data_IF_961060498452
#
_entry.id   IF_961060498452
#
_cell.length_a   1.000
_cell.length_b   1.000
_cell.length_c   1.000
_cell.angle_alpha   90.00
_cell.angle_beta   90.00
_cell.angle_gamma   90.00
#
_symmetry.space_group_name_H-M   'P 1'
#
loop_
_entity.id
_entity.type
_entity.pdbx_description
1 polymer ?
#
# COMPACT_ATOMS: atom_id res chain seq x y z
N UNK A 1 5.57 -37.91 -29.98
CA UNK A 1 5.81 -36.65 -29.42
C UNK A 1 4.46 -35.92 -30.38
N UNK A 2 3.66 -35.13 -29.37
CA UNK A 2 2.77 -34.65 -30.26
C UNK A 2 2.82 -33.37 -30.00
N UNK A 3 2.86 -32.26 -30.84
CA UNK A 3 2.57 -30.58 -31.35
C UNK A 3 1.46 -29.93 -31.14
N UNK A 4 1.09 -29.19 -30.43
CA UNK A 4 0.21 -28.08 -30.37
C UNK A 4 0.74 -26.58 -31.10
N UNK A 5 -0.03 -26.21 -31.26
CA UNK A 5 0.39 -24.83 -31.87
C UNK A 5 -0.96 -23.69 -31.58
N UNK A 6 -0.31 -22.61 -30.50
CA UNK A 6 -1.51 -21.69 -30.28
C UNK A 6 -0.67 -20.45 -30.18
N UNK A 7 -1.65 -19.55 -31.03
CA UNK A 7 -1.49 -17.80 -30.37
C UNK A 7 -1.33 -17.18 -29.46
N UNK A 8 -0.60 -16.64 -29.29
CA UNK A 8 -0.56 -15.66 -27.93
C UNK A 8 -0.46 -13.95 -28.65
N UNK A 9 -1.24 -13.25 -27.08
CA UNK A 9 -1.52 -11.78 -27.47
C UNK A 9 -0.98 -11.01 -26.86
N UNK A 10 -0.26 -9.92 -26.60
CA UNK A 10 -0.68 -8.66 -26.05
C UNK A 10 -1.34 -7.91 -25.66
N UNK A 11 -1.88 -7.86 -24.25
CA UNK A 11 -3.10 -7.16 -23.36
C UNK A 11 -3.79 -6.52 -24.37
N UNK A 12 -3.19 -5.53 -24.99
CA UNK A 12 -3.91 -4.52 -25.96
C UNK A 12 -4.45 -5.11 -27.58
N UNK A 13 -4.49 -5.94 -27.42
CA UNK A 13 -4.20 -7.12 -29.03
C UNK A 13 -6.25 -8.26 -28.29
N UNK A 14 -6.08 -8.00 -27.03
CA UNK A 14 -7.38 -9.08 -26.86
C UNK A 14 -8.40 -8.02 -26.87
N UNK A 15 -9.34 -8.73 -27.08
CA UNK A 15 -10.82 -8.22 -26.76
C UNK A 15 -10.77 -7.90 -25.66
N UNK A 16 -12.35 -7.00 -25.83
CA UNK A 16 -12.43 -6.01 -24.38
C UNK A 16 -13.17 -7.13 -22.71
N UNK A 17 -13.38 -8.13 -23.39
CA UNK A 17 -14.26 -8.87 -22.38
C UNK A 17 -12.94 -10.01 -21.71
N UNK A 18 -12.03 -9.88 -22.26
CA UNK A 18 -10.70 -10.75 -22.34
C UNK A 18 -10.10 -10.05 -21.24
N UNK A 19 -9.75 -8.78 -21.84
CA UNK A 19 -8.68 -8.00 -21.21
C UNK A 19 -9.55 -7.71 -20.02
N UNK A 20 -10.74 -7.19 -19.35
CA UNK A 20 -11.55 -7.17 -18.37
C UNK A 20 -10.98 -8.38 -17.46
N UNK A 21 -11.29 -9.92 -18.27
CA UNK A 21 -11.13 -11.23 -17.68
C UNK A 21 -10.02 -11.03 -16.76
N UNK A 22 -8.51 -10.84 -17.85
CA UNK A 22 -7.43 -10.45 -17.67
C UNK A 22 -7.26 -9.44 -15.96
N UNK A 23 -7.25 -8.32 -16.31
CA UNK A 23 -7.51 -7.26 -15.00
C UNK A 23 -8.14 -8.01 -13.65
N UNK A 24 -9.32 -8.81 -14.40
CA UNK A 24 -9.96 -9.45 -12.90
C UNK A 24 -9.41 -10.91 -12.17
N UNK A 25 -8.23 -11.12 -13.17
CA UNK A 25 -7.53 -12.04 -12.81
C UNK A 25 -6.04 -12.32 -11.82
N UNK A 26 -5.82 -10.84 -12.12
CA UNK A 26 -5.16 -10.37 -11.83
C UNK A 26 -4.87 -9.16 -10.76
N UNK A 27 -6.19 -9.34 -10.12
CA UNK A 27 -5.88 -7.90 -8.76
C UNK A 27 -4.97 -7.88 -8.03
N UNK A 28 -4.71 -8.95 -7.82
CA UNK A 28 -3.63 -9.22 -6.35
C UNK A 28 -2.42 -8.69 -7.55
N UNK A 29 -1.81 -8.51 -8.22
CA UNK A 29 -1.14 -8.45 -8.75
C UNK A 29 0.20 -8.16 -7.93
N UNK A 30 -0.20 -6.45 -7.58
CA UNK A 30 0.94 -5.66 -7.07
C UNK A 30 0.97 -5.54 -5.71
N UNK A 31 0.03 -6.30 -4.99
CA UNK A 31 -0.16 -6.66 -3.59
C UNK A 31 -0.05 -7.94 -3.08
N UNK A 32 0.36 -8.68 -3.93
CA UNK A 32 0.94 -10.45 -3.32
C UNK A 32 1.99 -10.43 -3.08
N UNK A 33 2.94 -9.60 -2.80
CA UNK A 33 4.20 -9.78 -1.85
C UNK A 33 3.79 -8.60 -0.72
N UNK A 34 5.17 -8.30 0.15
CA UNK A 34 5.15 -7.58 1.11
C UNK A 34 4.95 -5.98 0.87
N UNK A 35 4.01 -5.33 0.19
CA UNK A 35 4.01 -3.89 -0.73
C UNK A 35 4.06 -2.96 0.51
N UNK A 36 3.65 -3.07 1.63
CA UNK A 36 3.71 -2.79 2.70
C UNK A 36 5.02 -2.44 3.14
N UNK A 37 6.13 -2.99 3.26
CA UNK A 37 7.42 -2.91 3.81
C UNK A 37 7.94 -2.07 3.92
N UNK A 38 8.01 -0.79 2.97
CA UNK A 38 8.95 0.76 2.89
C UNK A 38 7.63 1.30 3.94
N UNK A 39 6.55 1.38 4.04
CA UNK A 39 5.89 1.91 5.00
C UNK A 39 5.78 1.68 6.61
N UNK A 40 6.22 0.28 6.55
CA UNK A 40 6.34 0.24 8.09
C UNK A 40 7.92 0.23 8.48
N UNK A 41 8.66 0.29 7.57
CA UNK A 41 10.50 0.93 7.46
C UNK A 41 10.34 2.15 8.06
N UNK A 42 9.37 2.91 7.12
CA UNK A 42 9.46 4.66 7.73
C UNK A 42 8.54 4.83 9.21
N UNK A 43 7.79 3.70 9.45
CA UNK A 43 7.23 3.85 10.98
C UNK A 43 8.14 3.23 11.70
N UNK A 44 9.26 2.51 11.60
CA UNK A 44 9.60 1.90 12.57
C UNK A 44 11.17 3.26 12.34
N UNK A 45 11.29 3.74 11.42
CA UNK A 45 12.33 5.26 11.30
C UNK A 45 12.27 5.49 12.73
N UNK A 46 11.01 6.63 12.67
CA UNK A 46 10.38 7.33 13.66
C UNK A 46 9.73 7.06 14.55
N UNK A 47 10.34 5.45 15.31
CA UNK A 47 9.99 4.78 17.11
C UNK A 47 8.20 4.65 16.45
N UNK A 48 7.72 4.55 15.47
CA UNK A 48 6.35 3.74 15.82
C UNK A 48 6.33 2.24 15.70
N UNK A 49 6.11 0.99 15.97
CA UNK A 49 5.88 0.09 15.54
C UNK A 49 4.88 -0.35 15.65
N UNK A 50 4.40 -1.16 13.99
CA UNK A 50 3.33 -1.66 13.46
C UNK A 50 3.32 -3.02 13.56
N UNK A 51 2.39 -3.75 14.59
CA UNK A 51 2.44 -5.20 14.94
C UNK A 51 1.37 -5.55 13.92
N UNK A 52 -0.06 -4.98 13.64
CA UNK A 52 -0.99 -5.75 12.38
C UNK A 52 -1.61 -4.34 12.04
N UNK A 53 -2.17 -5.16 10.84
CA UNK A 53 -2.68 -3.97 10.04
C UNK A 53 -4.19 -4.78 9.08
N UNK A 54 -5.29 -3.95 8.84
CA UNK A 54 -6.06 -4.33 8.01
C UNK A 54 -6.66 -3.76 7.25
N UNK A 55 -6.21 -3.45 5.82
CA UNK A 55 -7.10 -2.51 4.80
C UNK A 55 -8.47 -2.55 4.49
N UNK A 56 -9.43 -3.55 5.02
CA UNK A 56 -10.45 -3.61 4.43
C UNK A 56 -11.27 -3.15 5.96
N UNK A 57 -10.70 -3.77 7.03
CA UNK A 57 -11.59 -3.92 8.12
C UNK A 57 -11.22 -2.19 8.79
N UNK A 58 -10.55 -1.61 7.98
CA UNK A 58 -9.56 -0.08 9.07
C UNK A 58 -9.20 -0.49 10.40
N UNK A 59 -8.59 -1.36 10.07
CA UNK A 59 -7.34 -2.03 11.76
C UNK A 59 -6.64 -1.53 11.81
N UNK A 60 -5.97 -1.17 12.79
CA UNK A 60 -4.43 -1.17 13.16
C UNK A 60 -3.93 -1.53 14.33
N UNK A 61 -2.58 -1.88 14.70
CA UNK A 61 -2.53 -2.00 16.37
C UNK A 61 -1.01 -1.78 16.21
N UNK A 62 -0.21 -0.96 16.71
CA UNK A 62 1.26 -1.13 17.94
C UNK A 62 1.37 -0.02 18.36
N UNK A 63 2.93 0.43 18.40
CA UNK A 63 3.30 0.75 19.83
C UNK A 63 4.27 1.70 19.36
N UNK A 64 4.55 2.90 20.26
CA UNK A 64 5.23 3.81 20.20
C UNK A 64 6.77 3.24 21.05
N UNK A 65 7.90 3.08 20.46
CA UNK A 65 9.67 3.19 21.01
C UNK A 65 9.82 3.73 21.66
N UNK A 66 8.85 5.12 21.79
CA UNK A 66 9.99 5.85 22.47
C UNK A 66 9.09 6.70 23.03
N UNK A 67 9.14 7.81 23.87
CA UNK A 67 7.84 8.66 24.70
C UNK A 67 7.89 9.54 23.89
N UNK A 68 6.44 10.08 23.09
CA UNK A 68 5.84 10.77 22.31
C UNK A 68 6.36 12.17 21.96
N UNK A 69 7.36 12.96 23.04
CA UNK A 69 7.84 14.20 22.62
C UNK A 69 9.08 13.58 21.27
N UNK A 70 9.61 12.78 21.75
CA UNK A 70 10.69 11.70 20.72
C UNK A 70 10.14 11.71 19.53
N UNK A 71 9.64 10.61 19.46
CA UNK A 71 8.55 10.63 18.76
C UNK A 71 7.92 11.62 17.17
N UNK A 72 7.63 12.30 18.18
CA UNK A 72 7.16 13.97 17.79
C UNK A 72 8.48 14.44 16.67
N UNK A 73 9.72 14.60 17.38
CA UNK A 73 10.99 15.00 16.87
C UNK A 73 11.20 14.41 15.43
N UNK A 74 11.13 13.17 16.17
CA UNK A 74 11.77 12.07 14.65
C UNK A 74 10.61 12.26 13.91
N UNK A 75 9.55 12.50 13.78
CA UNK A 75 9.06 12.55 12.65
C UNK A 75 8.66 14.14 11.91
N UNK A 76 9.62 15.01 12.79
CA UNK A 76 9.53 16.34 12.31
C UNK A 76 11.28 16.48 11.87
N UNK A 77 11.93 15.39 11.81
CA UNK A 77 13.89 15.47 11.51
C UNK A 77 13.29 14.50 10.31
N UNK A 78 12.70 13.76 9.82
CA UNK A 78 12.69 12.41 8.41
C UNK A 78 11.51 12.59 7.98
N UNK A 79 10.30 13.28 8.27
CA UNK A 79 9.15 13.51 7.52
C UNK A 79 8.86 14.98 6.99
N UNK A 80 9.11 15.39 5.69
CA UNK A 80 8.56 16.31 5.26
C UNK A 80 7.59 17.13 5.86
N UNK A 81 7.35 18.23 5.54
CA UNK A 81 6.31 19.36 6.27
C UNK A 81 5.21 18.98 5.33
N UNK A 82 5.20 18.57 3.92
CA UNK A 82 4.06 17.97 3.57
C UNK A 82 2.88 16.76 4.04
N UNK A 83 3.69 15.99 4.53
CA UNK A 83 3.47 14.59 4.81
C UNK A 83 2.42 15.08 5.96
N UNK A 84 0.97 13.69 5.79
CA UNK A 84 -0.03 13.89 6.94
C UNK A 84 0.59 13.76 8.32
N UNK A 85 1.83 13.08 8.53
CA UNK A 85 2.04 12.48 9.37
C UNK A 85 2.67 13.77 9.89
N UNK A 86 3.20 14.43 9.39
CA UNK A 86 3.93 15.83 10.13
C UNK A 86 3.12 16.88 10.12
N UNK A 87 1.84 17.30 9.46
CA UNK A 87 0.80 18.36 9.96
C UNK A 87 0.01 17.63 11.07
N UNK A 88 -0.34 16.16 11.14
CA UNK A 88 -1.04 15.71 12.56
C UNK A 88 0.15 15.87 13.46
N UNK A 89 1.67 15.51 13.89
CA UNK A 89 2.08 15.75 14.97
C UNK A 89 2.32 17.27 15.07
N UNK A 90 2.24 18.54 14.06
CA UNK A 90 2.47 19.37 14.50
C UNK A 90 0.92 19.86 15.21
N UNK A 91 -0.02 19.66 15.09
CA UNK A 91 -1.54 20.14 15.37
C UNK A 91 -1.46 19.39 16.38
N UNK A 92 -1.03 18.16 16.65
CA UNK A 92 -0.72 17.49 18.86
C UNK A 92 -0.41 18.10 19.43
N UNK A 93 -1.35 19.07 20.40
CA UNK A 93 -0.63 19.57 21.41
C UNK A 93 -0.32 18.67 22.73
N UNK A 94 0.53 18.40 22.83
CA UNK A 94 1.65 18.08 23.97
C UNK A 94 1.29 17.93 25.51
N UNK A 95 0.98 19.18 25.94
CA UNK A 95 0.69 20.09 27.04
C UNK A 95 -0.61 19.88 27.51
N UNK A 96 -1.61 19.54 26.66
CA UNK A 96 -3.16 19.13 26.88
C UNK A 96 -3.71 17.70 26.64
N UNK A 97 -2.64 17.24 25.66
CA UNK A 97 -3.29 15.55 25.98
C UNK A 97 -1.56 15.30 26.54
N UNK A 98 -2.46 14.74 28.23
CA UNK A 98 -1.34 14.09 28.72
C UNK A 98 -1.33 12.32 28.47
N UNK A 99 -2.75 11.94 27.69
CA UNK A 99 -2.78 10.61 27.39
C UNK A 99 -1.51 10.20 25.82
N UNK A 100 -0.92 9.23 26.30
CA UNK A 100 0.18 8.69 24.79
C UNK A 100 -0.69 7.91 24.06
N UNK A 101 -1.78 7.47 24.49
CA UNK A 101 -2.62 6.66 23.56
C UNK A 101 -3.16 7.50 22.49
N UNK A 102 -3.58 8.67 22.39
CA UNK A 102 -4.14 9.71 22.03
C UNK A 102 -3.48 10.22 20.41
N UNK A 103 -1.67 10.61 21.36
CA UNK A 103 -1.00 10.40 20.08
C UNK A 103 -0.91 9.09 19.63
N UNK A 104 -0.43 8.34 19.68
CA UNK A 104 -0.35 6.99 19.66
C UNK A 104 -1.50 6.61 18.56
N UNK A 105 -2.64 6.25 18.50
CA UNK A 105 -3.51 6.09 17.99
C UNK A 105 -3.75 7.23 16.56
N UNK A 106 -3.88 8.43 16.70
CA UNK A 106 -3.67 9.17 15.66
C UNK A 106 -2.64 8.92 15.05
N UNK A 107 -1.46 8.66 15.24
CA UNK A 107 -0.35 8.62 14.66
C UNK A 107 -0.15 7.03 13.61
N UNK A 108 -0.76 5.84 14.52
CA UNK A 108 -1.14 5.12 13.59
C UNK A 108 -2.45 4.61 12.51
N UNK A 109 -3.65 5.73 13.00
CA UNK A 109 -4.45 6.14 11.52
C UNK A 109 -4.17 6.62 10.82
N UNK A 110 -2.87 7.78 10.90
CA UNK A 110 -2.21 8.30 9.60
C UNK A 110 -1.48 7.27 8.98
N UNK A 111 -0.99 6.26 9.40
CA UNK A 111 0.21 5.10 8.38
C UNK A 111 -1.54 4.16 7.74
N UNK A 112 -2.63 4.19 8.49
CA UNK A 112 -3.64 3.31 8.49
C UNK A 112 -3.98 3.89 6.81
N UNK A 113 -4.08 5.33 7.52
CA UNK A 113 -4.44 5.98 5.80
C UNK A 113 -3.69 5.76 4.43
N UNK A 114 -1.94 5.71 4.57
CA UNK A 114 -1.57 5.71 4.03
C UNK A 114 -1.62 4.36 3.26
N UNK A 115 -1.51 3.28 3.88
CA UNK A 115 -1.54 1.80 3.78
C UNK A 115 -3.05 1.99 2.85
N UNK A 116 -3.73 2.17 3.47
CA UNK A 116 -5.08 1.57 2.25
C UNK A 116 -4.97 2.69 1.25
N UNK A 117 -4.48 3.65 1.20
CA UNK A 117 -4.52 4.64 -0.59
C UNK A 117 -4.08 3.74 -1.13
N UNK A 118 -2.76 3.27 -0.53
CA UNK A 118 -1.56 2.74 -1.45
C UNK A 118 -2.35 1.19 -2.15
N UNK A 119 -3.04 0.27 -1.21
CA UNK A 119 -3.75 -0.81 -1.98
C UNK A 119 -4.79 -0.61 -2.49
N UNK A 120 -5.42 0.20 -2.45
CA UNK A 120 -6.76 1.05 -3.14
C UNK A 120 -5.83 1.16 -4.72
N UNK A 121 -4.97 1.97 -4.65
CA UNK A 121 -4.42 2.17 -5.82
C UNK A 121 -3.68 1.45 -6.72
N UNK A 122 -2.79 0.35 -6.09
CA UNK A 122 -2.00 -0.68 -6.51
C UNK A 122 -3.06 -2.04 -6.61
N UNK A 123 -4.32 -2.31 -6.18
CA UNK A 123 -5.53 -3.06 -6.82
C UNK A 123 -6.14 -2.56 -7.83
N UNK A 124 -6.09 -0.98 -8.13
CA UNK A 124 -6.76 -0.32 -9.56
C UNK A 124 -6.81 -1.11 -10.74
N UNK A 125 -7.78 -0.85 -11.48
CA UNK A 125 -7.69 -1.65 -13.01
C UNK A 125 -6.21 -0.96 -13.73
N UNK A 126 -5.74 0.99 -13.45
CA UNK A 126 -5.07 1.12 -13.76
C UNK A 126 -3.62 1.07 -13.34
N UNK A 127 -3.19 0.77 -12.15
CA UNK A 127 -2.50 0.09 -11.68
C UNK A 127 -2.00 -1.57 -12.00
N UNK A 128 -2.63 -1.98 -12.38
CA UNK A 128 -2.81 -3.63 -12.65
C UNK A 128 -2.54 -3.39 -14.19
N UNK A 129 -3.58 -2.88 -15.17
CA UNK A 129 -2.89 -2.90 -16.44
C UNK A 129 -1.72 -2.02 -16.52
N UNK A 130 -1.34 -0.95 -15.91
CA UNK A 130 0.25 -0.96 -16.60
C UNK A 130 1.43 -1.79 -16.06
N UNK A 131 1.20 -2.17 -14.92
CA UNK A 131 2.54 -3.81 -14.88
C UNK A 131 2.25 -4.64 -15.51
N UNK A 132 0.74 -5.20 -16.11
CA UNK A 132 0.66 -5.80 -17.30
C UNK A 132 1.67 -5.31 -18.40
N UNK A 133 1.51 -3.91 -18.71
CA UNK A 133 1.78 -3.38 -20.05
C UNK A 133 3.50 -3.22 -20.16
N UNK A 134 4.11 -2.97 -18.91
CA UNK A 134 5.27 -2.68 -18.21
C UNK A 134 6.26 -3.71 -18.50
N UNK A 135 5.59 -5.15 -18.03
CA UNK A 135 6.00 -6.36 -18.15
C UNK A 135 6.14 -7.18 -19.33
N UNK A 136 4.90 -6.57 -20.13
CA UNK A 136 4.55 -7.01 -21.53
C UNK A 136 4.50 -8.62 -21.68
N UNK A 137 3.24 -8.39 -20.47
CA UNK A 137 2.51 -9.79 -20.28
C UNK A 137 1.82 -10.15 -21.29
N UNK A 138 2.21 -11.71 -21.41
CA UNK A 138 1.28 -12.16 -22.78
C UNK A 138 0.22 -13.33 -22.32
N UNK A 139 -0.81 -13.38 -23.24
CA UNK A 139 -2.31 -14.40 -22.97
C UNK A 139 -2.70 -15.23 -24.08
N UNK A 140 -3.23 -15.95 -23.89
CA UNK A 140 -4.41 -16.58 -24.85
C UNK A 140 -5.42 -15.45 -24.83
N UNK A 141 -6.19 -15.89 -26.35
CA UNK A 141 -7.17 -14.94 -26.42
C UNK A 141 -8.98 -14.69 -25.19
N UNK A 142 -8.66 -15.75 -24.64
CA UNK A 142 -9.54 -15.77 -23.65
C UNK A 142 -9.07 -14.88 -22.29
N UNK A 143 -7.64 -14.29 -22.69
CA UNK A 143 -7.36 -13.42 -21.64
C UNK A 143 -6.91 -14.28 -20.22
N UNK A 144 -6.39 -15.51 -20.32
CA UNK A 144 -5.72 -16.53 -19.32
C UNK A 144 -4.25 -15.87 -19.55
N UNK A 145 -3.20 -15.87 -18.59
CA UNK A 145 -2.06 -15.70 -18.42
C UNK A 145 -1.16 -16.82 -18.80
N UNK A 146 -0.29 -16.39 -19.94
CA UNK A 146 1.12 -18.10 -19.88
C UNK A 146 1.69 -18.01 -18.95
#
# INVERSE_FOLDING_TARGET
MRTTETTIYKFTELPEEAQQKAVEKLFDINVNYEWWDTTLDDAATIGLKIETFDTERHDITGDLMYDPARVKQLVMEHHGKVCDTYKYVMGFDMRTNVDNHDFEYGLLQEYLSMLRREFEYQTSEEAIIETILANEYEFYIDGELI
#
